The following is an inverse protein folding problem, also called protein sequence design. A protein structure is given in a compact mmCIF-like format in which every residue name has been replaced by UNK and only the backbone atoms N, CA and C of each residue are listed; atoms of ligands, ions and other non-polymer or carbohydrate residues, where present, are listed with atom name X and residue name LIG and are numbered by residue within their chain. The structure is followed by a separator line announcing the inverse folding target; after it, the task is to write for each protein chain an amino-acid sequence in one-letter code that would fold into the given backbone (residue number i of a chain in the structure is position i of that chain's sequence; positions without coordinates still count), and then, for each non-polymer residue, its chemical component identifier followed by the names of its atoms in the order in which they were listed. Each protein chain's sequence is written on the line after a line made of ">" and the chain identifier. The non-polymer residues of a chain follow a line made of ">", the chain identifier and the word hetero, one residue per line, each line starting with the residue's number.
data_IF_157662006901
#
_entry.id   IF_157662006901
#
_cell.length_a   1.000
_cell.length_b   1.000
_cell.length_c   1.000
_cell.angle_alpha   90.00
_cell.angle_beta   90.00
_cell.angle_gamma   90.00
#
_symmetry.space_group_name_H-M   'P 1'
#
loop_
_entity.id
_entity.type
_entity.pdbx_description
1 polymer ?
#
# COMPACT_ATOMS: atom_id res chain seq x y z
N UNK A 1 26.83 22.47 52.08
CA UNK A 1 26.48 23.44 51.23
C UNK A 1 25.27 23.39 50.19
N UNK A 2 24.36 24.04 50.56
CA UNK A 2 22.89 23.90 49.54
C UNK A 2 23.07 24.85 48.14
N UNK A 3 22.74 24.56 47.60
CA UNK A 3 22.68 24.88 45.92
C UNK A 3 21.39 25.33 46.23
N UNK A 4 21.88 26.98 45.85
CA UNK A 4 20.48 28.24 45.87
C UNK A 4 19.87 27.55 44.84
N UNK A 5 18.56 27.83 45.02
CA UNK A 5 17.13 27.84 43.88
C UNK A 5 17.65 28.09 42.24
N UNK A 6 17.35 27.60 41.46
CA UNK A 6 17.11 28.45 40.20
C UNK A 6 16.30 29.98 40.32
N UNK A 7 17.16 30.57 40.16
CA UNK A 7 15.82 31.83 39.35
C UNK A 7 15.04 31.71 38.58
N UNK A 8 14.01 32.30 38.52
CA UNK A 8 12.71 32.49 37.31
C UNK A 8 13.38 33.36 35.76
N UNK A 9 14.40 34.05 35.93
CA UNK A 9 15.42 33.79 34.62
C UNK A 9 16.25 32.87 34.14
N UNK A 10 16.80 32.41 35.25
CA UNK A 10 17.74 30.97 34.22
C UNK A 10 16.47 29.56 34.54
N UNK A 11 15.33 29.83 34.65
CA UNK A 11 14.31 28.22 34.06
C UNK A 11 13.74 29.35 33.03
N UNK A 12 13.75 30.80 32.83
CA UNK A 12 12.85 30.96 31.80
C UNK A 12 13.85 31.00 30.31
N UNK A 13 15.37 30.91 30.75
CA UNK A 13 16.87 31.02 29.27
C UNK A 13 16.40 29.47 29.44
N UNK A 14 16.19 28.31 30.21
CA UNK A 14 16.12 26.99 30.29
C UNK A 14 15.31 26.86 28.65
N UNK A 15 13.92 27.20 28.68
CA UNK A 15 13.24 27.08 27.92
C UNK A 15 12.99 27.31 26.64
N UNK A 16 13.92 28.82 26.52
CA UNK A 16 14.35 28.69 25.31
C UNK A 16 15.08 28.26 24.23
N UNK A 17 15.99 27.47 24.77
CA UNK A 17 16.36 26.37 24.17
C UNK A 17 15.62 25.46 23.46
N UNK A 18 14.55 25.16 23.93
CA UNK A 18 13.65 24.07 23.76
C UNK A 18 13.38 23.70 22.15
N UNK A 19 14.13 23.06 21.49
CA UNK A 19 13.89 22.70 20.03
C UNK A 19 12.20 21.99 20.00
N UNK A 20 11.75 22.99 19.60
CA UNK A 20 9.93 22.42 18.72
C UNK A 20 10.13 21.23 18.53
N UNK A 21 10.57 20.14 18.82
CA UNK A 21 10.36 18.84 17.89
C UNK A 21 8.87 18.48 17.69
N UNK A 22 8.74 19.58 16.39
CA UNK A 22 7.62 19.12 15.32
C UNK A 22 7.25 17.34 15.36
N UNK A 23 6.51 16.72 16.44
CA UNK A 23 5.91 15.52 15.76
C UNK A 23 5.44 15.67 14.55
N UNK A 24 6.47 15.42 13.51
CA UNK A 24 6.58 15.00 11.82
C UNK A 24 5.95 13.88 11.73
N UNK A 25 4.69 13.84 11.50
CA UNK A 25 3.51 12.77 10.78
C UNK A 25 4.46 12.09 10.26
N UNK A 26 4.04 10.61 10.34
CA UNK A 26 5.16 9.47 9.76
C UNK A 26 5.13 9.95 8.34
N UNK A 27 5.91 10.61 7.68
CA UNK A 27 5.84 10.34 6.26
C UNK A 27 6.08 8.86 6.13
N UNK A 28 4.78 8.64 5.18
CA UNK A 28 4.15 7.35 4.84
C UNK A 28 5.19 7.28 3.93
N UNK A 29 6.45 6.03 3.49
CA UNK A 29 7.46 5.82 3.05
C UNK A 29 6.67 5.22 1.57
N UNK A 30 7.09 5.92 0.10
CA UNK A 30 7.01 5.48 -0.94
C UNK A 30 6.39 3.92 -1.08
N UNK A 31 6.56 3.34 -0.40
CA UNK A 31 6.32 1.75 -0.14
C UNK A 31 5.43 1.48 0.25
N UNK A 32 5.09 2.47 1.51
CA UNK A 32 3.79 2.00 2.45
C UNK A 32 2.49 2.82 1.49
N UNK A 33 2.81 3.70 1.25
CA UNK A 33 1.66 4.30 0.38
C UNK A 33 1.19 3.19 -0.64
N UNK A 34 2.02 2.30 -1.48
CA UNK A 34 2.34 1.14 -2.03
C UNK A 34 1.41 0.21 -2.07
N UNK A 35 1.85 -0.01 -0.59
CA UNK A 35 1.20 -0.97 0.11
C UNK A 35 -0.46 -0.87 0.69
N UNK A 36 -0.82 0.26 1.61
CA UNK A 36 -1.86 0.92 1.69
C UNK A 36 -2.83 0.59 0.65
N UNK A 37 -2.45 1.26 -0.82
CA UNK A 37 -3.08 0.74 -1.74
C UNK A 37 -3.62 -0.34 -2.27
N UNK A 38 -2.30 -1.36 -2.47
CA UNK A 38 -2.78 -2.89 -2.30
C UNK A 38 -3.87 -3.21 -1.89
N UNK A 39 -3.84 -3.41 -0.83
CA UNK A 39 -4.57 -3.84 0.43
C UNK A 39 -5.85 -3.29 -0.01
N UNK A 40 -5.91 -1.98 0.39
CA UNK A 40 -7.35 -1.55 -0.45
C UNK A 40 -8.21 -1.86 -1.56
N UNK A 41 -7.17 -2.15 -2.54
CA UNK A 41 -7.61 -2.98 -3.34
C UNK A 41 -7.81 -4.59 -3.53
N UNK A 42 -7.56 -5.24 -2.83
CA UNK A 42 -7.41 -6.45 -2.69
C UNK A 42 -8.30 -7.04 -1.50
N UNK A 43 -9.10 -5.83 -0.65
CA UNK A 43 -10.30 -5.72 -0.43
C UNK A 43 -11.77 -5.67 -1.06
N UNK A 44 -11.22 -4.70 -2.34
CA UNK A 44 -12.50 -4.88 -2.82
C UNK A 44 -12.70 -6.03 -4.17
N UNK A 45 -11.89 -6.79 -4.17
CA UNK A 45 -11.91 -7.86 -5.49
C UNK A 45 -12.75 -8.98 -4.49
N UNK A 46 -13.56 -9.22 -5.68
CA UNK A 46 -14.53 -10.44 -5.20
C UNK A 46 -13.82 -11.85 -5.51
N UNK A 47 -14.95 -12.15 -5.28
CA UNK A 47 -14.63 -13.88 -5.19
C UNK A 47 -13.98 -14.67 -6.02
N UNK A 48 -14.26 -14.28 -7.38
CA UNK A 48 -13.76 -14.80 -8.46
C UNK A 48 -12.53 -13.71 -8.88
N UNK A 49 -12.58 -12.91 -8.15
CA UNK A 49 -10.75 -12.34 -8.68
C UNK A 49 -9.53 -12.83 -7.71
N UNK A 50 -10.48 -12.93 -6.28
CA UNK A 50 -9.68 -13.82 -5.35
C UNK A 50 -9.24 -15.28 -5.97
N UNK A 51 -9.72 -16.22 -6.37
CA UNK A 51 -9.56 -17.39 -6.83
C UNK A 51 -8.73 -17.18 -7.66
N UNK A 52 -8.34 -15.99 -8.77
CA UNK A 52 -8.08 -15.98 -9.93
C UNK A 52 -6.31 -15.57 -9.31
N UNK A 53 -6.21 -14.42 -8.51
CA UNK A 53 -4.87 -14.18 -7.76
C UNK A 53 -4.44 -15.24 -6.89
N UNK A 54 -5.39 -16.19 -6.12
CA UNK A 54 -4.89 -17.63 -5.90
C UNK A 54 -4.19 -18.35 -6.80
N UNK A 55 -4.34 -18.74 -7.88
CA UNK A 55 -3.67 -19.40 -8.70
C UNK A 55 -2.55 -18.83 -9.17
N UNK A 56 -2.88 -17.58 -9.56
CA UNK A 56 -1.24 -16.81 -9.89
C UNK A 56 -0.21 -17.20 -8.62
N UNK A 57 -1.22 -16.64 -7.52
CA UNK A 57 0.08 -17.40 -6.52
C UNK A 57 1.04 -18.78 -6.72
N UNK A 58 -0.05 -19.45 -6.66
CA UNK A 58 0.03 -21.35 -6.61
C UNK A 58 0.99 -21.44 -8.15
N UNK A 59 1.05 -21.12 -8.85
CA UNK A 59 1.96 -21.26 -9.68
C UNK A 59 3.03 -20.29 -9.86
N UNK A 60 3.78 -19.85 -9.09
CA UNK A 60 4.34 -18.56 -9.17
C UNK A 60 4.77 -17.72 -10.31
N UNK A 61 3.93 -17.02 -10.75
CA UNK A 61 3.74 -16.00 -11.87
C UNK A 61 4.40 -15.00 -11.85
N UNK A 62 5.33 -14.42 -12.30
CA UNK A 62 6.43 -13.20 -12.28
C UNK A 62 6.14 -12.90 -13.39
N UNK A 63 6.68 -11.34 -12.99
CA UNK A 63 6.86 -10.20 -13.92
C UNK A 63 8.22 -10.79 -14.63
N UNK A 64 8.74 -9.51 -15.78
CA UNK A 64 9.79 -9.55 -16.08
C UNK A 64 11.40 -9.04 -15.29
N UNK A 65 10.85 -8.88 -14.11
CA UNK A 65 11.90 -8.34 -13.22
C UNK A 65 12.16 -9.64 -11.75
N UNK A 66 11.24 -10.28 -11.91
CA UNK A 66 11.26 -11.60 -11.28
C UNK A 66 9.53 -11.53 -10.20
N UNK A 67 9.67 -10.49 -9.98
CA UNK A 67 8.34 -10.15 -8.68
C UNK A 67 7.00 -10.85 -9.35
N UNK A 68 6.57 -11.14 -7.93
CA UNK A 68 5.29 -11.52 -8.06
C UNK A 68 4.52 -10.82 -8.75
N UNK A 69 3.22 -11.46 -9.89
CA UNK A 69 2.64 -10.80 -10.71
C UNK A 69 1.12 -9.89 -9.67
N UNK A 70 1.16 -10.92 -8.43
CA UNK A 70 -0.26 -10.16 -7.34
C UNK A 70 0.69 -9.20 -6.42
N UNK A 71 1.67 -8.93 -6.40
CA UNK A 71 2.30 -7.57 -6.15
C UNK A 71 2.06 -6.35 -7.16
N UNK A 72 1.74 -6.66 -8.24
CA UNK A 72 1.15 -5.37 -9.49
C UNK A 72 0.01 -4.73 -9.24
N UNK A 73 -0.34 -3.51 -8.85
CA UNK A 73 -1.53 -2.82 -8.71
C UNK A 73 -2.27 -3.09 -10.07
N UNK A 74 -1.60 -2.80 -10.99
CA UNK A 74 -2.48 -3.23 -12.85
C UNK A 74 -2.41 -4.00 -12.67
N UNK A 75 -1.79 -5.25 -12.94
CA UNK A 75 -2.60 -6.76 -12.54
C UNK A 75 -3.61 -7.14 -11.58
N UNK A 76 -3.61 -6.75 -10.36
CA UNK A 76 -4.93 -6.14 -8.91
C UNK A 76 -6.00 -5.80 -9.94
N UNK A 77 -5.44 -4.26 -10.38
CA UNK A 77 -6.61 -3.54 -10.84
C UNK A 77 -7.72 -4.68 -12.42
N UNK A 78 -6.56 -5.11 -13.00
CA UNK A 78 -7.02 -5.67 -14.08
C UNK A 78 -8.05 -7.15 -13.85
N UNK A 79 -7.31 -7.81 -12.81
CA UNK A 79 -8.32 -8.87 -12.25
C UNK A 79 -9.57 -8.44 -11.62
N UNK A 80 -9.67 -7.07 -11.02
CA UNK A 80 -10.97 -6.67 -10.54
C UNK A 80 -11.74 -6.21 -11.57
N UNK A 81 -11.33 -5.90 -12.47
CA UNK A 81 -12.15 -4.74 -13.49
C UNK A 81 -12.67 -6.16 -14.53
N UNK A 82 -11.87 -7.23 -15.12
CA UNK A 82 -12.30 -8.43 -15.53
C UNK A 82 -13.25 -9.29 -14.93
N UNK A 83 -12.97 -9.35 -13.66
CA UNK A 83 -14.76 -10.26 -12.84
C UNK A 83 -15.25 -9.37 -12.21
N UNK A 84 -15.56 -8.27 -12.40
CA UNK A 84 -16.48 -7.14 -11.88
C UNK A 84 -17.74 -7.95 -13.06
N UNK A 85 -18.94 -8.04 -12.35
CA UNK A 85 -19.69 -8.97 -12.90
C UNK A 85 -20.94 -7.90 -13.91
N UNK A 86 -20.47 -6.51 -13.16
CA UNK A 86 -21.23 -5.03 -14.28
C UNK A 86 -20.93 -4.64 -15.48
N UNK A 87 -19.45 -5.42 -15.78
CA UNK A 87 -19.03 -5.53 -17.57
C UNK A 87 -20.00 -6.82 -18.26
N UNK A 88 -20.95 -7.28 -17.73
CA UNK A 88 -21.16 -8.24 -18.72
C UNK A 88 -21.74 -8.33 -20.02
N UNK A 89 -20.70 -7.13 -20.63
CA UNK A 89 -21.09 -6.97 -22.02
C UNK A 89 -20.12 -8.58 -22.70
N UNK A 90 -20.68 -9.14 -23.44
CA UNK A 90 -20.17 -10.07 -23.95
C UNK A 90 -18.27 -9.46 -24.85
N UNK A 91 -17.11 -9.26 -24.14
CA UNK A 91 -16.43 -9.10 -25.28
C UNK A 91 -16.18 -10.14 -25.48
N UNK A 92 -15.36 -9.73 -27.52
CA UNK A 92 -15.52 -11.16 -27.75
C UNK A 92 -14.40 -12.09 -27.55
N UNK A 93 -15.48 -13.50 -27.15
CA UNK A 93 -14.28 -14.72 -26.58
C UNK A 93 -13.23 -14.97 -27.76
N UNK A 94 -12.37 -15.20 -27.28
CA UNK A 94 -11.07 -15.93 -27.67
C UNK A 94 -11.90 -17.44 -28.06
N UNK A 95 -12.55 -17.19 -29.27
CA UNK A 95 -12.36 -19.07 -29.74
C UNK A 95 -10.96 -19.42 -30.20
N UNK A 96 -10.11 -19.86 -29.38
CA UNK A 96 -8.91 -20.12 -30.21
C UNK A 96 -9.01 -21.71 -31.27
N UNK A 97 -9.36 -21.09 -32.20
CA UNK A 97 -10.09 -22.01 -33.56
C UNK A 97 -8.40 -22.61 -34.44
N UNK A 98 -7.09 -22.43 -34.19
CA UNK A 98 -6.03 -22.66 -33.95
C UNK A 98 -5.10 -23.64 -32.87
N UNK A 99 -5.45 -24.62 -33.53
CA UNK A 99 -3.73 -25.55 -32.72
C UNK A 99 -3.78 -26.69 -32.62
#
# INVERSE_FOLDING_TARGET
>A
MQQPANTPEQLNAATAGATVITVQEPQHSEEELALATRNTLLETINEQGAAIITKFEAYAFIDVNGHPLTNNLEFLTLVKKATDVTNGSAGPMVTNEEG
#
